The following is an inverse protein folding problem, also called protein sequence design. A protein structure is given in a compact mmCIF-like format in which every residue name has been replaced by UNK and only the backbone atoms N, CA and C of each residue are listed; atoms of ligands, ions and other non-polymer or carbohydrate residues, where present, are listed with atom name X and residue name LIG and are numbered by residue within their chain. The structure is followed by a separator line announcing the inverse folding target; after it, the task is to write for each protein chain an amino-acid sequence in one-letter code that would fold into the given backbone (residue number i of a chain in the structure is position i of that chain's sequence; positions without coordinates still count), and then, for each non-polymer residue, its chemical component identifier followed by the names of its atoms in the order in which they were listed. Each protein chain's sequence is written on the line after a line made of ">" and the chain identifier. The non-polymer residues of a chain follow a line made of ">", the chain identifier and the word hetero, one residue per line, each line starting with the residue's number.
data_IF_831100073277
#
_entry.id   IF_831100073277
#
_cell.length_a   1.000
_cell.length_b   1.000
_cell.length_c   1.000
_cell.angle_alpha   90.00
_cell.angle_beta   90.00
_cell.angle_gamma   90.00
#
_symmetry.space_group_name_H-M   'P 1'
#
loop_
_entity.id
_entity.type
_entity.pdbx_description
1 polymer ?
#
# COMPACT_ATOMS: atom_id res chain seq x y z
N UNK A 1 -4.84 14.91 7.32
CA UNK A 1 -3.48 13.79 7.73
C UNK A 1 -4.02 12.43 7.04
N UNK A 2 -3.52 11.74 6.00
CA UNK A 2 -3.96 10.28 5.52
C UNK A 2 -3.56 9.56 6.84
N UNK A 3 -4.15 8.32 6.92
CA UNK A 3 -3.77 7.18 7.70
C UNK A 3 -3.60 6.14 7.35
N UNK A 4 -2.81 5.48 7.25
CA UNK A 4 -2.40 4.07 6.63
C UNK A 4 -2.59 2.49 7.39
N UNK A 5 -3.08 1.78 7.04
CA UNK A 5 -3.32 0.45 7.86
C UNK A 5 -2.97 -0.40 7.84
N UNK A 6 -1.62 -0.45 6.32
CA UNK A 6 -1.10 -1.50 5.72
C UNK A 6 -0.01 -2.20 6.50
N UNK A 7 -0.47 -3.98 7.48
CA UNK A 7 0.70 -4.34 8.35
C UNK A 7 0.93 -5.48 7.27
N UNK A 8 2.07 -5.96 7.49
CA UNK A 8 2.94 -7.20 6.55
C UNK A 8 2.07 -8.55 8.13
N UNK A 9 1.05 -9.50 6.47
CA UNK A 9 0.30 -10.54 7.08
C UNK A 9 1.38 -12.02 6.80
N UNK A 10 2.00 -11.73 5.68
CA UNK A 10 2.89 -12.61 5.53
C UNK A 10 4.27 -12.31 4.33
N UNK A 11 5.58 -12.63 4.78
CA UNK A 11 6.37 -12.46 4.23
C UNK A 11 7.40 -13.96 3.77
N UNK A 12 7.06 -14.37 2.64
CA UNK A 12 8.07 -15.63 2.20
C UNK A 12 9.32 -15.25 2.39
N UNK A 13 9.68 -15.99 3.17
CA UNK A 13 11.16 -16.47 3.92
C UNK A 13 12.31 -16.63 2.98
N UNK A 14 12.19 -16.58 1.83
CA UNK A 14 13.22 -17.27 0.62
C UNK A 14 13.87 -15.89 0.19
N UNK A 15 13.46 -14.43 0.74
CA UNK A 15 13.93 -13.52 0.39
C UNK A 15 14.53 -12.66 1.79
N UNK A 16 14.16 -13.39 2.97
CA UNK A 16 15.69 -12.85 3.76
C UNK A 16 14.64 -11.48 3.82
N UNK A 17 14.34 -11.44 5.03
CA UNK A 17 13.61 -10.24 5.58
C UNK A 17 14.21 -8.73 4.98
N UNK A 18 14.02 -7.76 4.06
CA UNK A 18 14.45 -6.82 3.31
C UNK A 18 14.01 -6.13 4.25
N UNK A 19 15.46 -5.45 5.23
CA UNK A 19 15.17 -3.80 5.92
C UNK A 19 14.51 -2.80 5.69
N UNK A 20 14.30 -2.41 6.06
CA UNK A 20 13.76 -0.52 5.69
C UNK A 20 14.16 -0.07 4.99
N UNK A 21 14.07 0.67 4.16
CA UNK A 21 14.88 1.45 3.14
C UNK A 21 14.54 2.73 3.18
N UNK A 22 15.39 3.84 3.64
CA UNK A 22 15.13 5.10 4.01
C UNK A 22 15.23 5.83 2.62
N UNK A 23 13.95 6.87 2.66
CA UNK A 23 13.54 7.34 0.86
C UNK A 23 13.50 9.08 1.36
N UNK A 24 13.86 9.79 0.12
CA UNK A 24 13.88 11.13 0.60
C UNK A 24 12.10 11.60 -0.08
N UNK A 25 11.86 12.91 1.22
CA UNK A 25 10.57 13.53 0.77
C UNK A 25 10.89 14.82 1.14
N UNK A 26 10.28 15.70 -0.22
CA UNK A 26 10.43 16.92 -0.58
C UNK A 26 9.88 17.36 0.50
N UNK A 27 10.57 18.92 0.41
CA UNK A 27 9.93 19.85 1.51
C UNK A 27 8.15 19.93 1.18
N UNK A 28 7.10 19.87 2.28
CA UNK A 28 6.56 20.46 1.74
C UNK A 28 5.38 20.72 3.14
N UNK A 29 4.21 20.99 2.85
CA UNK A 29 3.08 20.97 4.11
C UNK A 29 3.17 20.66 5.16
N UNK A 30 2.22 20.76 6.36
CA UNK A 30 1.97 19.19 7.49
C UNK A 30 1.25 18.65 6.38
N UNK A 31 0.48 18.99 5.12
CA UNK A 31 -0.88 17.89 4.81
C UNK A 31 -0.36 16.96 3.80
N UNK A 32 1.21 16.93 3.28
CA UNK A 32 1.96 15.75 2.75
C UNK A 32 2.92 15.00 3.33
N UNK A 33 2.37 14.72 4.75
CA UNK A 33 3.36 14.28 6.08
C UNK A 33 2.88 12.53 5.90
N UNK A 34 3.64 12.00 5.62
CA UNK A 34 3.77 10.18 5.31
C UNK A 34 3.29 9.72 6.53
N UNK A 35 2.93 8.70 7.22
CA UNK A 35 2.44 8.00 8.14
C UNK A 35 2.96 7.04 8.65
N UNK A 36 3.54 5.88 9.49
CA UNK A 36 3.52 4.52 9.46
C UNK A 36 1.97 4.08 8.87
N UNK A 37 2.47 3.31 7.81
CA UNK A 37 1.08 2.61 7.38
C UNK A 37 0.81 2.96 6.05
N UNK A 38 0.97 3.59 5.84
CA UNK A 38 0.95 4.80 5.05
C UNK A 38 1.47 3.76 3.28
N UNK A 39 0.75 3.72 2.41
CA UNK A 39 1.72 3.13 1.28
C UNK A 39 2.27 4.36 0.64
N UNK A 40 3.66 4.63 -0.23
CA UNK A 40 4.43 5.00 -0.81
C UNK A 40 4.27 5.05 -2.32
N UNK A 41 4.55 5.82 -3.18
CA UNK A 41 4.56 6.11 -4.25
C UNK A 41 5.78 6.94 -4.85
N UNK A 42 6.10 7.18 -5.45
CA UNK A 42 7.17 7.29 -6.36
C UNK A 42 7.07 7.98 -8.10
N UNK A 43 7.30 9.27 -8.77
CA UNK A 43 7.07 9.32 -10.25
C UNK A 43 7.78 9.12 -10.48
N UNK A 44 7.89 7.85 -11.94
CA UNK A 44 9.05 7.59 -13.08
C UNK A 44 10.08 8.98 -12.87
N UNK A 45 11.16 8.32 -12.44
CA UNK A 45 12.73 9.33 -12.45
C UNK A 45 12.59 10.76 -11.21
N UNK A 46 11.75 10.47 -10.44
CA UNK A 46 11.93 11.31 -9.65
C UNK A 46 12.60 10.50 -8.61
N UNK A 47 13.22 11.07 -7.75
CA UNK A 47 14.34 10.94 -6.53
C UNK A 47 13.82 11.04 -5.57
N UNK A 48 12.34 11.58 -5.26
CA UNK A 48 11.57 11.77 -4.10
C UNK A 48 10.47 10.66 -3.88
N UNK A 49 10.05 10.51 -2.70
CA UNK A 49 9.09 9.77 -2.24
C UNK A 49 7.33 10.45 -2.33
N UNK A 50 5.90 10.35 -2.91
CA UNK A 50 4.91 11.11 -1.63
C UNK A 50 3.77 10.05 -1.41
N UNK A 51 3.25 10.39 -0.41
CA UNK A 51 1.74 9.30 -0.71
C UNK A 51 1.25 9.38 -1.91
N UNK A 52 0.68 8.19 -2.34
CA UNK A 52 -0.40 8.13 -3.84
C UNK A 52 -1.67 8.68 -3.88
N UNK A 53 -1.92 9.14 -4.84
CA UNK A 53 -3.17 9.79 -5.32
C UNK A 53 -4.45 8.38 -4.81
N UNK A 54 -5.20 8.81 -5.18
CA UNK A 54 -6.57 7.27 -5.05
C UNK A 54 -6.60 6.59 -6.07
N UNK A 55 -7.48 5.84 -6.18
CA UNK A 55 -7.51 4.85 -7.24
C UNK A 55 -5.83 4.48 -8.12
N UNK A 56 -4.97 3.92 -7.48
CA UNK A 56 -3.84 3.66 -7.45
C UNK A 56 -3.22 2.22 -6.75
N UNK A 57 -2.75 1.16 -7.16
CA UNK A 57 -1.60 1.82 -8.56
C UNK A 57 -2.28 0.71 -9.84
N UNK A 58 -1.90 1.55 -11.09
CA UNK A 58 -2.29 0.59 -12.11
C UNK A 58 -1.41 0.28 -12.38
N UNK A 59 -0.98 -0.91 -13.18
CA UNK A 59 0.42 -1.63 -13.62
C UNK A 59 0.66 -0.83 -14.61
N UNK A 60 2.21 -0.50 -14.45
CA UNK A 60 3.03 0.64 -15.68
C UNK A 60 3.02 1.64 -15.84
N UNK A 61 2.03 2.41 -14.94
CA UNK A 61 2.17 4.10 -14.91
C UNK A 61 2.43 4.36 -13.43
N UNK A 62 2.27 3.60 -12.10
CA UNK A 62 2.19 4.23 -10.58
C UNK A 62 3.35 3.19 -10.23
N UNK A 63 4.11 3.57 -10.20
CA UNK A 63 5.70 3.09 -9.00
C UNK A 63 5.21 3.33 -7.84
N UNK A 64 5.22 2.54 -7.01
CA UNK A 64 4.75 2.22 -5.65
C UNK A 64 6.43 1.40 -5.54
N UNK A 65 6.61 2.48 -4.34
CA UNK A 65 8.43 2.26 -3.37
C UNK A 65 8.02 1.00 -2.34
N UNK A 66 6.97 1.21 -1.28
CA UNK A 66 6.75 0.46 0.25
C UNK A 66 6.05 0.85 0.53
N UNK A 67 5.67 0.50 2.01
CA UNK A 67 4.79 0.90 3.16
C UNK A 67 5.52 1.63 4.11
N UNK A 68 5.17 2.47 4.24
CA UNK A 68 6.15 3.26 5.77
C UNK A 68 5.93 2.98 7.07
N UNK A 69 7.34 2.96 7.74
CA UNK A 69 7.31 2.43 8.81
C UNK A 69 7.38 3.53 9.94
N UNK A 70 7.64 4.85 9.40
CA UNK A 70 8.14 5.95 10.50
C UNK A 70 7.22 7.27 9.95
N UNK A 71 6.99 8.26 10.64
CA UNK A 71 6.72 9.26 10.05
C UNK A 71 7.41 10.18 9.43
N UNK A 72 7.18 10.40 8.17
CA UNK A 72 8.21 11.21 7.48
C UNK A 72 8.78 12.64 8.31
N UNK A 73 10.19 13.25 7.66
CA UNK A 73 10.71 14.30 8.73
C UNK A 73 10.76 15.55 7.97
N UNK A 74 10.18 15.74 6.78
CA UNK A 74 10.01 16.96 6.49
C UNK A 74 9.44 18.21 7.08
N UNK A 75 9.40 19.24 6.70
CA UNK A 75 9.02 20.33 6.96
C UNK A 75 8.40 21.06 5.94
N UNK A 76 7.73 22.54 6.02
CA UNK A 76 7.26 23.34 4.76
C UNK A 76 8.55 23.66 4.33
N UNK A 77 9.88 23.88 4.93
CA UNK A 77 11.25 24.78 4.38
C UNK A 77 12.05 23.78 3.55
N UNK A 78 11.81 22.45 4.55
CA UNK A 78 13.44 21.90 4.52
C UNK A 78 12.95 20.05 3.95
N UNK A 79 13.27 19.65 2.93
CA UNK A 79 12.81 17.89 2.61
C UNK A 79 13.56 17.01 3.94
N UNK A 80 13.16 15.75 3.86
CA UNK A 80 13.09 15.21 4.92
C UNK A 80 13.45 13.52 4.47
N UNK A 81 12.86 12.84 5.62
CA UNK A 81 13.13 11.14 5.08
C UNK A 81 11.80 10.14 5.71
N UNK A 82 11.60 9.09 5.35
CA UNK A 82 10.63 8.37 5.75
C UNK A 82 11.52 6.54 5.43
N UNK A 83 11.49 6.00 6.17
CA UNK A 83 11.47 4.49 6.72
C UNK A 83 10.58 3.57 6.06
N UNK A 84 10.96 2.97 5.13
CA UNK A 84 10.02 2.33 4.10
C UNK A 84 10.31 1.14 4.21
N UNK A 85 8.90 -0.13 4.34
CA UNK A 85 9.56 -1.65 4.21
C UNK A 85 9.26 -1.68 2.22
N UNK A 86 10.07 -1.65 1.62
CA UNK A 86 10.16 -2.37 0.20
C UNK A 86 8.66 -3.35 -0.42
N UNK A 87 7.76 -2.68 -0.90
CA UNK A 87 6.65 -3.73 -1.71
C UNK A 87 7.68 -4.55 -2.56
N UNK A 88 7.33 -5.89 -2.73
CA UNK A 88 7.66 -7.33 -3.06
C UNK A 88 6.35 -8.19 -3.66
N UNK A 89 6.72 -8.96 -4.28
CA UNK A 89 5.77 -9.66 -5.30
C UNK A 89 5.87 -11.20 -3.61
N UNK A 90 7.03 -11.19 -2.55
CA UNK A 90 6.56 -12.04 -1.86
C UNK A 90 6.17 -11.87 -0.56
N UNK A 91 5.85 -10.30 -0.37
CA UNK A 91 5.01 -10.13 1.00
C UNK A 91 3.41 -10.13 0.50
N UNK A 92 2.70 -10.42 1.61
CA UNK A 92 0.96 -10.02 2.01
C UNK A 92 1.00 -8.79 2.58
N UNK A 93 0.35 -8.19 2.89
CA UNK A 93 -0.51 -6.98 3.71
C UNK A 93 -1.76 -7.45 4.15
N UNK A 94 -1.88 -7.18 5.34
CA UNK A 94 -3.48 -6.60 5.49
C UNK A 94 -3.59 -5.07 5.74
N UNK A 95 -4.92 -5.05 4.99
CA UNK A 95 -5.28 -3.69 4.81
C UNK A 95 -6.83 -3.34 5.26
N UNK A 96 -7.02 -2.05 5.20
CA UNK A 96 -8.97 -1.44 5.72
C UNK A 96 -9.35 -1.94 3.97
N UNK A 97 -10.51 -3.04 3.90
CA UNK A 97 -11.51 -2.41 3.04
C UNK A 97 -12.04 -1.23 3.08
N UNK A 98 -12.25 -0.32 1.60
CA UNK A 98 -13.24 0.70 1.63
C UNK A 98 -15.03 0.49 1.53
N UNK A 99 -14.95 -1.38 1.36
CA UNK A 99 -16.47 -1.48 2.22
C UNK A 99 -16.45 -2.39 2.97
N UNK A 100 -16.91 -2.67 4.30
CA UNK A 100 -16.79 -3.55 5.38
C UNK A 100 -17.60 -4.37 4.64
N UNK A 101 -18.95 -4.27 4.11
CA UNK A 101 -20.20 -5.14 3.70
C UNK A 101 -19.48 -6.45 2.28
N UNK A 102 -18.36 -6.10 1.44
CA UNK A 102 -18.02 -6.87 0.89
C UNK A 102 -17.00 -7.94 1.16
N UNK A 103 -16.44 -7.97 2.78
CA UNK A 103 -15.44 -8.78 3.44
C UNK A 103 -16.48 -9.02 4.69
N UNK A 104 -17.40 -9.64 4.71
CA UNK A 104 -18.10 -9.86 6.12
C UNK A 104 -17.79 -11.38 6.45
N UNK A 105 -17.51 -12.52 5.46
CA UNK A 105 -18.49 -13.96 5.51
C UNK A 105 -16.90 -14.19 4.90
N UNK A 106 -16.13 -15.76 5.18
CA UNK A 106 -15.65 -16.27 4.33
C UNK A 106 -16.01 -16.80 2.77
N UNK A 107 -17.45 -16.59 2.51
CA UNK A 107 -17.62 -16.87 1.49
C UNK A 107 -17.70 -15.42 0.09
N UNK A 108 -18.18 -14.58 1.13
CA UNK A 108 -17.87 -13.64 0.12
C UNK A 108 -16.60 -12.96 -0.36
N UNK A 109 -15.54 -13.30 0.80
CA UNK A 109 -14.29 -13.01 0.28
C UNK A 109 -13.45 -14.07 -0.31
N UNK A 110 -14.05 -15.05 -0.28
CA UNK A 110 -13.00 -16.07 -1.12
C UNK A 110 -13.78 -16.29 -2.45
N UNK A 111 -15.04 -15.51 -2.68
CA UNK A 111 -15.14 -14.90 -4.13
C UNK A 111 -14.43 -13.68 -4.59
N UNK A 112 -13.87 -12.98 -4.08
CA UNK A 112 -13.03 -11.75 -4.58
C UNK A 112 -11.49 -12.17 -4.75
N UNK A 113 -11.39 -13.70 -3.75
CA UNK A 113 -9.67 -13.66 -4.36
C UNK A 113 -9.37 -13.87 -5.82
N UNK A 114 -8.26 -13.32 -5.91
CA UNK A 114 -7.73 -13.44 -7.22
C UNK A 114 -8.26 -11.74 -7.86
N UNK A 115 -9.18 -11.12 -7.42
CA UNK A 115 -9.42 -9.72 -8.05
C UNK A 115 -8.29 -8.73 -7.95
N UNK A 116 -8.07 -7.70 -9.16
CA UNK A 116 -7.41 -7.05 -9.41
C UNK A 116 -7.79 -5.38 -8.78
N UNK A 117 -7.24 -5.32 -7.87
CA UNK A 117 -7.78 -4.13 -6.72
C UNK A 117 -6.91 -2.73 -6.72
N UNK A 118 -7.62 -1.72 -6.11
CA UNK A 118 -7.04 -0.35 -6.39
C UNK A 118 -6.52 -0.02 -4.54
N UNK A 119 -5.67 0.91 -4.51
CA UNK A 119 -5.92 2.15 -3.20
C UNK A 119 -7.38 2.93 -3.62
N UNK A 120 -8.01 3.22 -2.42
CA UNK A 120 -8.74 4.54 -2.31
C UNK A 120 -8.58 5.01 -1.38
N UNK A 121 -8.40 6.40 -1.50
CA UNK A 121 -8.04 7.75 -0.24
C UNK A 121 -9.37 7.92 -0.25
N UNK A 122 -10.11 7.72 0.51
CA UNK A 122 -11.45 8.39 1.66
C UNK A 122 -11.29 9.36 2.44
N UNK A 123 -11.68 9.97 2.80
CA UNK A 123 -11.53 10.89 4.20
C UNK A 123 -10.21 10.99 4.65
N UNK A 124 -9.48 10.85 3.62
CA UNK A 124 -7.81 10.39 4.70
C UNK A 124 -7.38 9.39 5.54
N UNK A 125 -8.06 8.37 4.76
CA UNK A 125 -7.71 6.81 5.24
C UNK A 125 -7.51 6.15 3.98
N UNK A 126 -6.25 5.54 3.28
CA UNK A 126 -6.21 4.10 2.37
C UNK A 126 -6.89 2.72 2.98
N UNK A 127 -7.92 2.70 1.76
CA UNK A 127 -8.31 1.64 1.53
C UNK A 127 -8.28 0.43 0.63
N UNK A 128 -8.74 -0.63 0.35
CA UNK A 128 -8.65 -1.07 -0.51
C UNK A 128 -10.13 -1.16 -1.42
N UNK A 129 -9.93 -0.74 -2.45
CA UNK A 129 -11.36 -0.57 -3.13
C UNK A 129 -11.76 -2.03 -3.96
N UNK A 130 -12.34 -2.56 -3.61
CA UNK A 130 -12.83 -3.80 -3.95
C UNK A 130 -13.66 -4.18 -5.49
N UNK A 131 -12.75 -3.24 -6.48
CA UNK A 131 -13.44 -3.46 -8.04
C UNK A 131 -12.53 -3.97 -8.86
N UNK A 132 -12.68 -5.14 -9.45
CA UNK A 132 -12.20 -5.82 -10.60
C UNK A 132 -11.24 -4.89 -11.61
N UNK A 133 -10.32 -4.91 -11.77
CA UNK A 133 -9.67 -4.14 -13.08
C UNK A 133 -8.20 -4.84 -13.78
N UNK A 134 -8.78 -4.96 -15.44
CA UNK A 134 -7.10 -5.19 -15.43
C UNK A 134 -6.19 -4.89 -15.34
N UNK A 135 -6.07 -3.39 -15.11
CA UNK A 135 -4.38 -2.84 -14.85
C UNK A 135 -4.66 -2.44 -13.28
N UNK A 136 -5.17 -2.79 -12.65
CA UNK A 136 -5.36 -2.49 -11.71
C UNK A 136 -3.69 -3.19 -10.52
N UNK A 137 -3.19 -2.91 -9.66
CA UNK A 137 -1.89 -2.96 -9.37
C UNK A 137 -1.87 -4.00 -8.00
N UNK A 138 -3.16 -4.12 -7.51
CA UNK A 138 -3.18 -5.45 -6.33
C UNK A 138 -3.96 -6.38 -6.35
N UNK A 139 -3.94 -7.22 -5.47
CA UNK A 139 -4.16 -8.53 -6.12
C UNK A 139 -4.58 -9.05 -4.93
N UNK A 140 -6.75 -9.58 -4.76
CA UNK A 140 -6.74 -9.99 -3.24
C UNK A 140 -5.94 -11.51 -2.81
N UNK A 141 -5.31 -11.23 -1.43
CA UNK A 141 -5.25 -12.92 -1.43
C UNK A 141 -5.56 -13.93 -0.54
N UNK A 142 -6.09 -14.93 -0.58
CA UNK A 142 -6.54 -15.80 0.63
C UNK A 142 -6.24 -15.27 2.34
N UNK A 143 -7.28 -15.10 2.57
CA UNK A 143 -7.51 -14.35 4.26
C UNK A 143 -8.76 -15.44 5.32
N UNK A 144 -7.80 -15.85 6.46
CA UNK A 144 -9.60 -16.17 7.53
C UNK A 144 -10.11 -15.01 8.13
N UNK A 145 -11.42 -15.21 7.08
CA UNK A 145 -11.96 -13.64 7.80
C UNK A 145 -12.37 -14.04 9.22
N UNK A 146 -12.91 -14.81 9.95
CA UNK A 146 -12.88 -14.99 11.71
C UNK A 146 -11.70 -14.92 12.29
N UNK A 147 -10.19 -14.69 11.74
CA UNK A 147 -8.91 -14.39 12.41
C UNK A 147 -8.80 -12.92 12.30
N UNK A 148 -9.23 -12.58 11.27
CA UNK A 148 -8.81 -11.17 10.80
C UNK A 148 -9.96 -10.15 10.28
N UNK A 149 -10.85 -10.08 11.19
CA UNK A 149 -12.09 -9.39 11.28
C UNK A 149 -11.84 -7.94 10.50
N UNK A 150 -12.72 -7.81 9.14
CA UNK A 150 -12.81 -6.37 8.53
C UNK A 150 -11.49 -5.90 8.23
N UNK A 151 -10.71 -6.90 7.87
CA UNK A 151 -9.39 -6.78 7.02
C UNK A 151 -9.57 -7.78 5.40
N UNK A 152 -8.37 -6.99 4.65
CA UNK A 152 -8.26 -7.90 3.48
C UNK A 152 -6.68 -7.80 2.98
N UNK A 153 -6.73 -8.86 2.57
CA UNK A 153 -5.38 -9.41 2.48
C UNK A 153 -5.01 -9.16 0.96
N UNK A 154 -3.90 -8.20 0.50
CA UNK A 154 -3.80 -8.28 -0.83
C UNK A 154 -1.73 -8.19 -1.08
N UNK A 155 -1.20 -8.58 -1.83
CA UNK A 155 -0.30 -8.49 -2.78
C UNK A 155 -0.32 -7.21 -3.67
N UNK A 156 0.95 -7.25 -3.84
CA UNK A 156 1.47 -5.49 -4.67
C UNK A 156 2.17 -6.74 -6.16
N UNK A 157 1.29 -6.42 -7.33
CA UNK A 157 1.83 -7.23 -8.78
C UNK A 157 2.69 -6.67 -9.42
N UNK A 158 3.36 -7.79 -9.65
CA UNK A 158 4.43 -7.04 -10.81
C UNK A 158 4.42 -5.79 -11.94
N UNK A 159 5.56 -5.09 -11.71
CA UNK A 159 4.85 -3.80 -12.97
C UNK A 159 4.72 -2.49 -12.04
N UNK A 160 4.17 -3.20 -10.84
CA UNK A 160 3.98 -1.54 -9.88
C UNK A 160 5.45 -1.13 -9.24
N UNK A 161 5.65 -1.91 -8.91
CA UNK A 161 7.18 -2.25 -7.50
C UNK A 161 8.23 -1.04 -8.74
N UNK A 162 8.71 -0.42 -7.43
CA UNK A 162 10.24 0.71 -8.37
C UNK A 162 10.98 -0.30 -8.34
N UNK A 163 11.09 -1.82 -7.80
CA UNK A 163 12.36 -2.27 -7.96
C UNK A 163 12.51 -3.98 -8.66
N UNK A 164 12.63 -2.83 -10.22
CA UNK A 164 13.06 -3.53 -11.48
C UNK A 164 14.59 -3.45 -11.37
#
# INVERSE_FOLDING_TARGET
>A
MAIGDFTILEQNSSNGGRGSRKCLVAAGASTTIINPGEPVARALGAAVVTQPATNTPVVATDFFVGIAQTTSTQTASAAGTVDVIPIDSGITWLAKPNSAVAFDTQAEYDALVGDRVLIDLTTGVYTVLATDGATNGLVIMPLDVAKYPGKVAVAFRAGVSDLT
#
